data_IF_749605787098
#
_entry.id   IF_749605787098
#
_cell.length_a   1.000
_cell.length_b   1.000
_cell.length_c   1.000
_cell.angle_alpha   90.00
_cell.angle_beta   90.00
_cell.angle_gamma   90.00
#
_symmetry.space_group_name_H-M   'P 1'
#
loop_
_entity.id
_entity.type
_entity.pdbx_description
1 polymer ?
#
# COMPACT_ATOMS: atom_id res chain seq x y z
N UNK A 1 19.68 -0.45 8.48
CA UNK A 1 18.28 -0.16 8.18
C UNK A 1 17.92 -1.09 7.61
N UNK A 2 16.53 -1.66 7.61
CA UNK A 2 15.63 -2.70 7.25
C UNK A 2 14.68 -2.22 6.89
N UNK A 3 14.38 -2.24 5.12
CA UNK A 3 12.98 -2.04 4.77
C UNK A 3 11.97 -2.99 4.80
N UNK A 4 11.17 -2.45 5.65
CA UNK A 4 9.89 -3.25 5.71
C UNK A 4 8.73 -3.39 4.70
N UNK A 5 8.31 -4.42 3.56
CA UNK A 5 7.27 -4.36 3.28
C UNK A 5 5.68 -4.60 3.85
N UNK A 6 4.78 -3.75 3.82
CA UNK A 6 3.15 -4.21 4.64
C UNK A 6 2.16 -4.51 3.41
N UNK A 7 1.89 -6.15 3.56
CA UNK A 7 0.91 -6.08 2.99
C UNK A 7 -0.38 -6.85 4.02
N UNK A 8 -1.43 -6.82 3.12
CA UNK A 8 -2.37 -7.42 3.76
C UNK A 8 -3.91 -7.12 3.10
N UNK A 9 -4.46 -8.13 3.40
CA UNK A 9 -6.09 -7.35 2.76
C UNK A 9 -6.95 -6.82 2.70
N UNK A 10 -8.01 -6.01 2.41
CA UNK A 10 -8.68 -4.83 2.38
C UNK A 10 -9.09 -5.02 4.02
N UNK A 11 -9.37 -3.84 4.21
CA UNK A 11 -9.28 -3.61 6.12
C UNK A 11 -8.65 -4.40 7.01
N UNK A 12 -7.78 -5.12 6.68
CA UNK A 12 -7.29 -5.70 7.84
C UNK A 12 -6.39 -4.69 8.65
N UNK A 13 -6.16 -3.73 8.39
CA UNK A 13 -5.91 -2.89 9.60
C UNK A 13 -4.21 -2.62 9.31
N UNK A 14 -3.49 -2.83 8.37
CA UNK A 14 -2.30 -2.33 7.45
C UNK A 14 -2.04 -0.81 8.34
N UNK A 15 -3.18 -0.17 7.93
CA UNK A 15 -2.88 1.77 8.29
C UNK A 15 -2.12 1.82 9.47
N UNK A 16 -3.23 1.05 10.86
CA UNK A 16 -2.49 0.77 12.09
C UNK A 16 -1.79 0.20 12.76
N UNK A 17 -1.07 -0.85 11.76
CA UNK A 17 -0.04 -1.53 12.13
C UNK A 17 1.08 -0.22 11.88
N UNK A 18 1.47 -0.08 10.11
CA UNK A 18 2.27 1.42 10.06
C UNK A 18 2.49 2.27 10.83
N UNK A 19 1.47 2.65 11.55
CA UNK A 19 1.10 3.90 12.58
C UNK A 19 1.69 3.35 13.78
N UNK A 20 1.70 2.28 14.57
CA UNK A 20 2.41 1.80 15.26
C UNK A 20 3.50 1.64 15.33
N UNK A 21 4.27 1.08 14.00
CA UNK A 21 5.57 1.15 13.61
C UNK A 21 5.95 2.70 13.53
N UNK A 22 4.85 3.76 13.38
CA UNK A 22 5.61 4.74 12.95
C UNK A 22 6.22 5.57 14.27
N UNK A 23 5.05 5.16 15.44
CA UNK A 23 5.44 5.43 16.80
C UNK A 23 6.58 5.15 17.50
N UNK A 24 7.04 4.08 16.88
CA UNK A 24 8.30 3.13 17.44
C UNK A 24 9.52 3.91 16.56
N UNK A 25 9.33 4.70 15.85
CA UNK A 25 10.08 5.42 15.16
C UNK A 25 10.63 4.68 13.36
N UNK A 26 10.04 3.95 13.31
CA UNK A 26 9.69 3.97 11.68
C UNK A 26 9.86 4.86 10.89
N UNK A 27 10.22 5.01 9.70
CA UNK A 27 10.00 6.14 8.78
C UNK A 27 8.76 5.18 7.85
N UNK A 28 7.53 5.69 7.45
CA UNK A 28 6.95 5.12 6.87
C UNK A 28 6.80 6.28 5.44
N UNK A 29 6.79 5.21 3.88
CA UNK A 29 6.84 5.53 3.06
C UNK A 29 5.68 4.90 2.12
N UNK A 30 4.38 5.81 2.27
CA UNK A 30 3.14 5.52 1.13
C UNK A 30 3.41 5.25 0.15
N UNK A 31 3.01 4.11 -0.64
CA UNK A 31 2.78 3.94 -2.27
C UNK A 31 1.68 4.74 -2.31
N UNK A 32 0.50 4.82 -1.90
CA UNK A 32 -0.48 4.88 -2.28
C UNK A 32 -0.59 6.93 -2.54
N UNK A 33 0.08 7.58 -1.92
CA UNK A 33 0.53 9.00 -1.66
C UNK A 33 1.11 9.10 -2.51
N UNK A 34 2.37 8.03 -2.84
CA UNK A 34 3.53 8.36 -4.25
C UNK A 34 2.93 8.54 -5.37
N UNK A 35 1.52 7.17 -5.60
CA UNK A 35 0.76 7.41 -6.35
C UNK A 35 -0.06 8.88 -6.94
N UNK A 36 -0.53 9.45 -5.90
CA UNK A 36 -1.39 10.82 -6.09
C UNK A 36 -0.04 11.72 -6.82
N UNK A 37 0.41 11.78 -5.89
CA UNK A 37 2.05 12.62 -6.27
C UNK A 37 1.87 12.25 -7.92
N UNK A 38 2.26 11.22 -8.44
CA UNK A 38 2.70 10.90 -9.74
C UNK A 38 1.20 11.23 -10.83
N UNK A 39 0.43 11.14 -10.50
CA UNK A 39 -0.95 11.63 -10.89
C UNK A 39 -0.86 13.16 -11.27
N UNK A 40 -0.36 14.02 -10.87
CA UNK A 40 0.10 15.49 -10.89
C UNK A 40 0.97 15.83 -11.66
N UNK A 41 1.95 14.80 -12.09
CA UNK A 41 3.20 15.46 -12.94
C UNK A 41 2.68 15.41 -14.60
N UNK A 42 3.16 16.53 -15.18
CA UNK A 42 2.42 17.22 -16.04
C UNK A 42 2.45 16.60 -17.31
N UNK A 43 3.75 15.40 -17.68
CA UNK A 43 3.82 14.57 -18.77
C UNK A 43 2.36 13.29 -18.35
N UNK A 44 2.07 13.08 -16.89
CA UNK A 44 1.33 11.70 -16.51
C UNK A 44 -0.26 12.07 -17.32
N UNK A 45 -0.21 13.54 -16.70
CA UNK A 45 -1.81 14.23 -16.94
C UNK A 45 -1.86 14.21 -18.65
N UNK A 46 -1.04 14.71 -19.72
CA UNK A 46 -0.80 14.80 -20.98
C UNK A 46 -1.40 13.61 -21.63
N UNK A 47 -0.43 12.31 -20.83
CA UNK A 47 -0.68 10.50 -20.99
C UNK A 47 -1.74 10.38 -21.13
N UNK A 48 -2.53 10.75 -19.88
CA UNK A 48 -4.15 10.04 -19.19
C UNK A 48 -4.75 10.78 -20.33
N UNK A 49 -4.89 12.33 -20.50
CA UNK A 49 -5.27 13.06 -21.47
C UNK A 49 -5.43 12.67 -22.54
N UNK A 50 -4.48 12.12 -23.21
CA UNK A 50 -4.46 11.76 -24.68
C UNK A 50 -5.08 10.62 -24.96
N UNK A 51 -4.88 9.94 -23.93
CA UNK A 51 -5.87 8.22 -24.24
C UNK A 51 -7.23 8.13 -23.70
N UNK A 52 -7.79 9.26 -22.44
CA UNK A 52 -9.09 9.48 -22.09
C UNK A 52 -9.93 10.58 -22.75
N UNK A 53 -9.08 11.38 -22.93
CA UNK A 53 -9.73 12.63 -23.24
C UNK A 53 -9.65 13.79 -22.02
N UNK A 54 -10.42 15.29 -22.13
CA UNK A 54 -10.59 15.55 -20.91
C UNK A 54 -11.65 15.43 -20.04
N UNK A 55 -12.20 14.56 -20.11
CA UNK A 55 -13.27 13.89 -19.30
C UNK A 55 -12.82 13.41 -17.89
N UNK A 56 -11.47 13.15 -17.89
CA UNK A 56 -10.76 12.67 -16.64
C UNK A 56 -10.21 13.80 -15.39
N UNK A 57 -10.34 14.78 -16.32
CA UNK A 57 -10.11 16.21 -15.55
C UNK A 57 -10.86 17.00 -14.58
N UNK A 58 -10.69 17.27 -13.34
CA UNK A 58 -11.62 18.23 -12.53
C UNK A 58 -11.19 19.90 -13.47
N UNK A 59 -12.53 20.54 -12.41
CA UNK A 59 -12.17 22.41 -12.80
C UNK A 59 -10.74 22.61 -12.41
N UNK A 60 -10.09 22.21 -11.81
CA UNK A 60 -8.46 23.06 -11.71
C UNK A 60 -7.16 22.22 -12.64
N UNK A 61 -8.20 21.51 -14.07
CA UNK A 61 -6.56 20.53 -14.74
C UNK A 61 -6.17 19.58 -14.46
N UNK A 62 -6.98 19.03 -12.97
CA UNK A 62 -5.82 17.74 -12.46
C UNK A 62 -7.04 16.36 -12.71
N UNK A 63 -5.99 15.45 -12.21
CA UNK A 63 -6.79 14.18 -12.61
C UNK A 63 -7.96 13.68 -11.67
N UNK A 64 -8.89 13.45 -12.03
CA UNK A 64 -10.11 13.35 -11.32
C UNK A 64 -9.89 11.49 -11.32
N UNK A 65 -9.61 11.14 -9.83
CA UNK A 65 -9.23 10.07 -9.57
C UNK A 65 -10.68 9.33 -9.49
N UNK A 66 -11.75 9.36 -9.79
CA UNK A 66 -13.22 9.45 -9.58
C UNK A 66 -13.56 8.93 -11.34
N UNK A 67 -12.80 9.93 -12.35
CA UNK A 67 -13.06 9.74 -13.35
C UNK A 67 -12.42 8.64 -13.60
N UNK A 68 -11.28 8.40 -13.41
CA UNK A 68 -10.04 7.27 -14.05
C UNK A 68 -10.62 6.02 -13.38
N UNK A 69 -11.02 6.26 -11.85
CA UNK A 69 -11.79 4.22 -11.25
C UNK A 69 -12.78 4.04 -12.15
N UNK A 70 -13.76 4.98 -12.46
CA UNK A 70 -14.96 4.00 -13.28
C UNK A 70 -14.36 3.83 -14.92
N UNK A 71 -12.81 4.33 -15.35
CA UNK A 71 -12.40 3.70 -16.82
C UNK A 71 -11.94 2.32 -16.55
N UNK A 72 -10.60 2.51 -15.46
CA UNK A 72 -10.05 1.20 -14.68
C UNK A 72 -10.60 0.56 -14.21
N UNK A 73 -11.70 0.41 -13.87
CA UNK A 73 -12.18 -0.53 -12.97
C UNK A 73 -13.64 -1.73 -13.29
N UNK A 74 -14.08 -1.04 -14.83
CA UNK A 74 -15.39 -1.00 -15.68
C UNK A 74 -15.27 -2.65 -16.15
N UNK A 75 -16.60 -3.36 -16.62
CA UNK A 75 -16.43 -4.69 -17.30
C UNK A 75 -15.19 -4.63 -18.56
N UNK A 76 -14.37 -5.08 -18.77
CA UNK A 76 -13.40 -5.09 -20.02
C UNK A 76 -12.80 -4.02 -19.60
N UNK A 77 -12.13 -3.54 -18.73
CA UNK A 77 -11.18 -2.43 -18.57
C UNK A 77 -9.82 -2.72 -18.28
N UNK A 78 -9.66 -3.83 -18.38
CA UNK A 78 -8.39 -4.74 -18.05
C UNK A 78 -7.05 -3.58 -19.24
N UNK A 79 -7.48 -3.45 -20.50
CA UNK A 79 -6.27 -2.94 -21.24
C UNK A 79 -6.18 -1.40 -20.36
N UNK A 80 -7.14 -0.75 -19.98
CA UNK A 80 -7.23 0.51 -19.83
C UNK A 80 -6.52 0.64 -18.12
N UNK A 81 -6.89 -0.69 -17.43
CA UNK A 81 -6.13 -0.53 -16.24
C UNK A 81 -4.66 -1.05 -16.36
N UNK A 82 -4.08 -1.67 -17.57
CA UNK A 82 -2.73 -2.53 -17.92
C UNK A 82 -2.16 -0.58 -18.44
N UNK A 83 -2.53 -0.10 -18.73
CA UNK A 83 -1.85 1.19 -19.51
C UNK A 83 -1.69 2.58 -18.68
N UNK A 84 -2.57 1.92 -17.00
CA UNK A 84 -2.42 3.03 -16.23
C UNK A 84 -1.30 2.32 -15.11
N UNK A 85 -1.30 1.40 -14.83
CA UNK A 85 0.44 0.19 -14.42
C UNK A 85 1.25 1.16 -14.97
N UNK A 86 1.11 0.58 -16.08
CA UNK A 86 2.71 0.91 -17.12
C UNK A 86 3.19 2.27 -17.15
N UNK A 87 2.13 3.31 -16.90
CA UNK A 87 2.08 4.54 -16.50
C UNK A 87 2.95 4.63 -15.39
N UNK A 88 1.99 4.56 -14.34
CA UNK A 88 2.53 4.57 -13.13
C UNK A 88 3.23 4.52 -12.03
N UNK A 89 3.36 2.58 -12.40
CA UNK A 89 4.16 1.97 -11.18
C UNK A 89 5.20 2.02 -11.57
N UNK A 90 6.07 2.85 -12.45
CA UNK A 90 7.91 2.37 -12.75
C UNK A 90 8.14 3.83 -11.74
N UNK A 91 7.29 5.37 -12.23
CA UNK A 91 7.69 6.14 -11.64
C UNK A 91 7.61 6.38 -9.67
N UNK A 92 6.28 5.58 -9.50
CA UNK A 92 6.22 5.42 -8.33
C UNK A 92 7.62 4.78 -7.59
N UNK A 93 7.85 3.68 -8.43
CA UNK A 93 8.84 3.09 -7.83
C UNK A 93 10.43 3.74 -7.52
N UNK A 94 10.67 3.96 -8.65
CA UNK A 94 11.36 5.50 -8.91
C UNK A 94 11.56 5.85 -7.91
N UNK A 95 10.47 7.05 -7.25
CA UNK A 95 9.95 7.49 -5.91
C UNK A 95 10.72 6.75 -4.80
N UNK A 96 9.75 5.56 -4.71
CA UNK A 96 10.03 4.90 -3.65
C UNK A 96 11.44 4.20 -3.26
N UNK A 97 12.42 4.33 -4.57
CA UNK A 97 13.72 3.94 -4.21
C UNK A 97 14.58 5.77 -3.70
N UNK A 98 14.23 6.64 -4.22
CA UNK A 98 14.47 7.49 -3.94
C UNK A 98 14.54 8.36 -2.81
N UNK A 99 13.12 7.69 -2.42
CA UNK A 99 12.79 8.04 -0.28
C UNK A 99 13.72 6.72 0.01
N UNK A 100 13.91 5.69 -0.44
CA UNK A 100 14.78 4.95 0.68
C UNK A 100 15.58 5.17 0.39
N UNK A 101 16.70 5.29 -0.88
CA UNK A 101 18.35 6.12 -0.38
C UNK A 101 18.30 7.60 0.11
N UNK A 102 17.02 8.27 0.35
CA UNK A 102 17.44 9.68 1.23
C UNK A 102 17.28 8.92 2.93
N UNK A 103 16.60 8.01 3.36
CA UNK A 103 16.39 7.46 4.29
C UNK A 103 17.98 6.94 4.81
N UNK A 104 18.86 6.29 3.89
CA UNK A 104 19.67 5.83 4.16
C UNK A 104 20.96 6.73 3.92
N UNK A 105 20.63 7.78 3.54
CA UNK A 105 22.07 8.36 3.88
C UNK A 105 21.73 9.78 4.83
N UNK A 106 20.73 9.93 5.57
CA UNK A 106 20.37 10.50 7.54
C UNK A 106 21.43 9.48 8.08
N UNK A 107 22.09 10.63 9.45
CA UNK A 107 23.13 10.37 10.09
C UNK A 107 22.63 11.04 11.58
N UNK A 108 21.81 9.60 12.21
CA UNK A 108 21.81 8.27 11.67
C UNK A 108 20.79 7.60 11.19
N UNK A 109 20.73 6.63 10.22
CA UNK A 109 19.81 6.38 9.18
C UNK A 109 18.60 5.72 10.23
N UNK A 110 17.85 5.56 9.72
CA UNK A 110 16.41 4.96 10.92
C UNK A 110 16.96 3.48 10.50
N UNK A 111 16.31 3.19 11.63
CA UNK A 111 16.67 1.25 11.94
C UNK A 111 15.80 0.67 11.15
N UNK A 112 14.43 0.95 10.92
CA UNK A 112 13.36 0.60 10.35
C UNK A 112 12.92 1.84 8.96
N UNK A 113 12.63 1.13 7.36
CA UNK A 113 11.61 2.20 6.75
C UNK A 113 10.99 1.01 6.50
N UNK A 114 9.40 1.68 5.89
CA UNK A 114 8.16 1.05 6.21
C UNK A 114 7.62 1.33 4.84
N UNK A 115 7.59 0.25 3.95
CA UNK A 115 6.92 0.57 2.83
C UNK A 115 5.43 0.20 2.81
N UNK A 116 4.44 1.25 2.77
CA UNK A 116 2.88 0.69 2.98
C UNK A 116 2.59 1.03 1.56
N UNK A 117 1.99 -0.59 0.61
CA UNK A 117 1.97 -0.56 -0.35
C UNK A 117 0.62 -1.13 -0.38
N UNK A 118 -0.47 -1.07 -0.76
CA UNK A 118 -1.91 -1.79 -1.17
C UNK A 118 -1.20 -3.29 -2.16
N UNK A 119 -0.60 -2.89 -3.20
CA UNK A 119 -0.22 -3.21 -4.45
C UNK A 119 1.05 -3.86 -4.41
N UNK A 120 1.66 -4.32 -3.23
CA UNK A 120 3.29 -4.12 -3.27
C UNK A 120 3.32 -5.35 -3.86
N UNK A 121 2.98 -6.34 -4.19
CA UNK A 121 3.32 -7.83 -4.99
C UNK A 121 2.93 -7.67 -6.11
N UNK A 122 1.79 -6.89 -6.60
CA UNK A 122 1.04 -6.23 -8.24
C UNK A 122 1.80 -6.03 -8.77
N UNK A 123 2.02 -4.75 -7.99
CA UNK A 123 3.40 -3.97 -8.77
C UNK A 123 5.11 -4.07 -8.76
N UNK A 124 5.23 -5.58 -8.29
CA UNK A 124 6.72 -5.83 -8.18
C UNK A 124 7.71 -5.37 -7.08
N UNK A 125 6.96 -4.32 -6.24
CA UNK A 125 7.66 -3.42 -5.22
C UNK A 125 8.54 -4.48 -3.99
N UNK A 126 7.73 -5.78 -3.97
CA UNK A 126 8.20 -6.45 -2.92
C UNK A 126 10.14 -6.61 -2.95
N UNK A 127 10.80 -6.29 -4.37
CA UNK A 127 12.05 -6.41 -4.67
C UNK A 127 12.55 -5.19 -3.79
N UNK A 128 12.07 -4.33 -3.41
CA UNK A 128 12.83 -3.11 -2.78
C UNK A 128 12.78 -3.26 -0.97
N UNK A 129 11.96 -4.90 -0.53
CA UNK A 129 12.30 -4.93 0.93
C UNK A 129 12.71 -6.15 1.36
N UNK A 130 13.61 -6.28 2.62
CA UNK A 130 14.72 -7.06 2.68
C UNK A 130 13.26 -8.42 3.15
N UNK A 131 12.23 -7.56 4.18
CA UNK A 131 11.25 -8.48 4.57
C UNK A 131 9.98 -8.18 4.29
N UNK A 132 8.81 -9.22 4.26
CA UNK A 132 7.37 -8.60 4.09
C UNK A 132 6.84 -9.21 5.56
N UNK A 133 5.82 -7.95 5.96
CA UNK A 133 4.95 -8.59 6.93
C UNK A 133 3.84 -8.05 6.62
N UNK A 134 2.98 -9.86 6.52
CA UNK A 134 1.67 -9.89 6.41
C UNK A 134 0.92 -9.56 7.38
N UNK A 135 -0.50 -8.53 7.45
CA UNK A 135 -1.12 -8.57 8.81
C UNK A 135 -2.51 -9.40 8.30
N UNK A 136 -2.61 -10.46 9.12
CA UNK A 136 -3.86 -11.41 8.90
C UNK A 136 -4.73 -10.85 9.78
N UNK A 137 -6.18 -10.85 9.19
CA UNK A 137 -7.81 -10.61 9.39
C UNK A 137 -8.57 -11.48 8.69
N UNK A 138 -9.51 -12.58 9.19
CA UNK A 138 -10.32 -13.28 8.86
C UNK A 138 -11.36 -11.85 8.12
N UNK A 139 -11.75 -12.88 6.60
CA UNK A 139 -12.72 -11.93 5.93
C UNK A 139 -13.68 -11.74 6.69
N UNK A 140 -14.27 -11.89 7.24
CA UNK A 140 -15.63 -11.68 7.70
C UNK A 140 -15.06 -10.43 8.91
N UNK A 141 -13.84 -10.34 10.04
CA UNK A 141 -13.59 -8.97 10.58
C UNK A 141 -13.47 -7.81 9.60
N UNK A 142 -12.95 -8.32 8.33
CA UNK A 142 -12.25 -7.43 7.47
C UNK A 142 -13.62 -6.76 6.77
N UNK A 143 -14.70 -7.38 6.08
CA UNK A 143 -15.70 -7.05 5.59
C UNK A 143 -16.44 -6.12 6.96
N UNK A 144 -16.85 -6.44 8.10
CA UNK A 144 -17.24 -5.38 9.35
C UNK A 144 -16.92 -4.28 9.53
N UNK A 145 -15.15 -4.33 9.13
CA UNK A 145 -14.58 -3.26 8.82
C UNK A 145 -14.84 -2.11 7.89
N UNK A 146 -14.62 -2.86 6.60
CA UNK A 146 -15.16 -2.51 6.06
C UNK A 146 -16.92 -1.54 5.49
N UNK A 147 -18.05 -1.86 6.03
CA UNK A 147 -19.02 -1.74 6.23
C UNK A 147 -19.03 -0.77 7.23
N UNK A 148 -18.19 -0.82 8.46
CA UNK A 148 -18.44 0.02 9.42
C UNK A 148 -17.32 1.76 8.62
N UNK A 149 -16.70 1.55 7.56
CA UNK A 149 -15.59 2.84 6.83
C UNK A 149 -17.56 3.34 5.60
N UNK A 150 -18.65 2.71 5.69
CA UNK A 150 -19.64 3.13 4.81
C UNK A 150 -19.32 2.57 3.70
N UNK A 151 -18.84 1.14 3.23
CA UNK A 151 -18.56 0.07 2.29
C UNK A 151 -20.00 -0.64 2.18
N UNK A 152 -19.92 -0.43 0.97
CA UNK A 152 -20.80 -2.12 0.87
C UNK A 152 -20.16 -3.35 1.02
N UNK A 153 -20.83 -4.27 0.75
CA UNK A 153 -20.32 -5.79 0.80
C UNK A 153 -19.90 -5.72 -0.75
N UNK A 154 -20.58 -5.76 -1.75
CA UNK A 154 -20.13 -5.57 -3.25
C UNK A 154 -18.92 -4.78 -3.33
N UNK A 155 -18.98 -3.73 -2.74
CA UNK A 155 -17.83 -2.48 -2.88
C UNK A 155 -16.72 -3.37 -2.52
N UNK A 156 -16.97 -3.86 -1.41
CA UNK A 156 -15.86 -4.85 -0.34
C UNK A 156 -15.43 -6.15 -1.50
N UNK A 157 -16.02 -6.88 -1.78
CA UNK A 157 -16.01 -7.90 -2.68
C UNK A 157 -15.10 -7.51 -4.04
N UNK A 158 -15.33 -6.41 -5.16
CA UNK A 158 -14.93 -6.04 -6.04
C UNK A 158 -13.46 -5.90 -5.84
N UNK A 159 -13.28 -4.85 -4.86
CA UNK A 159 -12.04 -4.59 -4.32
C UNK A 159 -11.24 -5.81 -3.68
N UNK A 160 -11.73 -6.63 -3.08
CA UNK A 160 -10.92 -7.67 -3.04
C UNK A 160 -10.63 -8.43 -4.10
N UNK A 161 -11.54 -9.14 -5.16
CA UNK A 161 -11.18 -9.29 -6.46
C UNK A 161 -10.74 -9.04 -7.06
N UNK A 162 -9.87 -7.51 -7.36
CA UNK A 162 -9.12 -7.32 -8.08
C UNK A 162 -7.52 -6.81 -7.38
N UNK A 163 -7.14 -7.85 -6.44
CA UNK A 163 -5.93 -7.81 -5.50
C UNK A 163 -5.79 -9.17 -5.78
N UNK A 164 -4.26 -9.20 -5.89
CA UNK A 164 -4.04 -11.01 -5.64
C UNK A 164 -4.75 -11.62 -4.83
N UNK A 165 -4.60 -12.61 -4.74
CA UNK A 165 -5.53 -13.39 -3.52
C UNK A 165 -4.67 -13.70 -1.99
N UNK A 166 -5.14 -13.69 -1.05
CA UNK A 166 -5.30 -13.33 0.27
C UNK A 166 -4.24 -14.73 0.43
N UNK A 167 -4.25 -15.47 0.20
CA UNK A 167 -3.75 -16.39 0.92
C UNK A 167 -2.16 -16.16 -0.05
N UNK A 168 -1.90 -16.20 -1.10
CA UNK A 168 -1.16 -15.92 -2.13
C UNK A 168 -0.03 -15.06 -1.37
N UNK A 169 -0.70 -14.01 -1.01
CA UNK A 169 0.12 -12.72 -0.43
C UNK A 169 0.46 -13.10 1.00
N UNK A 170 0.00 -14.21 1.81
CA UNK A 170 0.64 -14.47 2.79
C UNK A 170 1.43 -15.67 2.90
N UNK A 171 1.36 -16.41 1.83
CA UNK A 171 2.79 -17.94 1.16
C UNK A 171 3.80 -16.76 1.34
N UNK A 172 3.72 -15.68 0.33
CA UNK A 172 4.98 -14.85 0.21
C UNK A 172 5.59 -13.72 1.67
N UNK A 173 5.40 -13.76 2.52
CA UNK A 173 5.43 -12.82 3.73
C UNK A 173 6.41 -13.90 4.37
N UNK A 174 7.77 -13.41 5.08
CA UNK A 174 8.44 -13.66 6.14
C UNK A 174 7.78 -13.53 7.39
N UNK A 175 6.90 -12.81 7.65
CA UNK A 175 6.31 -12.54 9.10
C UNK A 175 4.76 -12.42 8.70
N UNK A 176 3.96 -12.93 10.26
CA UNK A 176 2.63 -12.91 9.80
C UNK A 176 1.89 -12.37 11.12
N UNK A 177 1.66 -11.12 11.29
CA UNK A 177 0.44 -10.70 12.43
C UNK A 177 -0.68 -11.22 12.25
N UNK A 178 -1.81 -11.34 13.45
CA UNK A 178 -2.80 -11.29 13.41
C UNK A 178 -3.31 -10.33 14.14
N UNK A 179 -4.39 -9.63 13.37
CA UNK A 179 -5.06 -8.49 13.85
C UNK A 179 -6.64 -8.89 13.92
N UNK A 180 -6.97 -9.64 14.67
CA UNK A 180 -8.35 -10.04 15.40
C UNK A 180 -8.89 -9.84 17.07
N UNK A 181 -8.09 -8.70 17.35
CA UNK A 181 -8.21 -8.31 18.60
C UNK A 181 -8.12 -7.09 18.70
N UNK A 182 -8.20 -6.27 19.82
CA UNK A 182 -8.15 -4.72 20.46
C UNK A 182 -6.52 -4.38 19.73
N UNK A 183 -6.95 -2.46 19.70
CA UNK A 183 -6.02 -2.37 18.91
C UNK A 183 -4.91 -1.77 20.13
N UNK A 184 -4.87 -2.33 21.76
CA UNK A 184 -3.63 -2.45 22.57
C UNK A 184 -3.21 -3.70 22.27
N UNK A 185 -4.15 -4.75 22.36
CA UNK A 185 -3.25 -6.44 21.45
C UNK A 185 -2.30 -6.19 20.58
N UNK A 186 -2.84 -5.24 19.20
CA UNK A 186 -2.13 -5.38 18.50
C UNK A 186 -1.00 -4.13 18.78
N UNK A 187 -0.62 -3.51 19.10
CA UNK A 187 0.46 -2.61 19.87
C UNK A 187 1.26 -3.38 20.10
N UNK A 188 0.96 -4.41 21.14
CA UNK A 188 2.10 -5.42 21.55
C UNK A 188 2.54 -6.09 20.78
N UNK A 189 1.93 -6.83 19.54
CA UNK A 189 2.10 -7.53 18.68
C UNK A 189 2.68 -6.82 18.13
N UNK A 190 2.86 -5.79 17.63
CA UNK A 190 3.90 -4.97 16.21
C UNK A 190 5.10 -4.52 17.24
N UNK A 191 4.57 -3.80 18.57
CA UNK A 191 5.97 -3.99 19.16
C UNK A 191 7.26 -5.24 19.35
N UNK A 192 6.71 -6.06 19.69
CA UNK A 192 7.05 -7.57 20.01
C UNK A 192 7.77 -7.68 18.47
N UNK A 193 7.29 -7.63 17.40
CA UNK A 193 8.01 -8.18 15.96
C UNK A 193 8.90 -6.95 15.48
N UNK A 194 8.90 -5.47 15.85
CA UNK A 194 9.84 -4.44 16.14
C UNK A 194 11.09 -5.17 16.22
N UNK A 195 11.12 -5.60 17.79
CA UNK A 195 12.23 -5.56 18.64
C UNK A 195 12.85 -6.89 17.96
N UNK A 196 11.63 -7.75 17.20
CA UNK A 196 12.51 -9.21 16.58
C UNK A 196 13.36 -8.69 15.46
N UNK A 197 12.97 -7.73 14.61
CA UNK A 197 13.22 -7.42 13.55
C UNK A 197 14.36 -6.33 13.36
N UNK A 198 14.69 -5.82 14.53
CA UNK A 198 15.50 -4.87 14.44
C UNK A 198 16.50 -5.27 15.92
N UNK A 199 16.80 -6.40 15.91
CA UNK A 199 17.89 -7.19 16.82
C UNK A 199 17.66 -6.50 17.96
N UNK A 200 16.42 -5.74 18.95
CA UNK A 200 16.49 -5.55 20.10
C UNK A 200 16.40 -6.90 21.01
N UNK A 201 16.92 -7.56 21.52
CA UNK A 201 16.95 -8.84 22.21
C UNK A 201 16.49 -8.17 23.92
N UNK A 202 16.02 -8.67 24.49
CA UNK A 202 15.07 -8.63 26.10
C UNK A 202 16.21 -8.20 26.60
N UNK A 203 16.68 -7.03 27.20
CA UNK A 203 17.09 -6.58 28.22
C UNK A 203 16.20 -6.42 29.58
#
# INVERSE_FOLDING_TARGET
MLTLGLVGGIASGKSQVAQCLRDLGAVVLDADRAGHEVLRQPDVIAALKGRWGDAILDSSGQISRRAVAKIVFGAGSEPEKRFLEQLTHPRIQMRMQQEIARAQALTPPPRMLVLDAALLFEAGWEKLCDKILFIDAPRDVRLERAVARGWSAEQFAAREAAQLPIDDKRKRADVVIRNVRTLESLREVVRLTWRSLVGEDSR
#
